data_IF_897080672558
#
_entry.id   IF_897080672558
#
_cell.length_a   1.000
_cell.length_b   1.000
_cell.length_c   1.000
_cell.angle_alpha   90.00
_cell.angle_beta   90.00
_cell.angle_gamma   90.00
#
_symmetry.space_group_name_H-M   'P 1'
#
loop_
_entity.id
_entity.type
_entity.pdbx_description
1 polymer ?
#
# COMPACT_ATOMS: atom_id res chain seq x y z
N UNK A 1 1.71 -3.61 12.15
CA UNK A 1 0.70 -4.07 12.43
C UNK A 1 -0.56 -3.66 11.60
N UNK A 2 -0.91 -2.60 12.50
CA UNK A 2 -1.76 -1.19 11.82
C UNK A 2 -2.29 -0.87 10.36
N UNK A 3 -0.98 -0.57 10.05
CA UNK A 3 -0.74 -0.51 8.32
C UNK A 3 -1.69 -1.57 7.52
N UNK A 4 -1.29 -3.26 7.75
CA UNK A 4 -2.12 -4.28 7.04
C UNK A 4 -3.60 -4.36 7.60
N UNK A 5 -3.74 -4.08 8.68
CA UNK A 5 -5.38 -4.21 9.36
C UNK A 5 -5.96 -2.97 8.31
N UNK A 6 -5.59 -1.90 8.46
CA UNK A 6 -6.23 -0.68 7.58
C UNK A 6 -6.54 -1.26 6.10
N UNK A 7 -5.33 -2.05 5.53
CA UNK A 7 -5.45 -2.23 4.17
C UNK A 7 -6.39 -2.98 3.64
N UNK A 8 -6.65 -4.45 4.58
CA UNK A 8 -7.06 -5.66 4.16
C UNK A 8 -9.01 -4.68 4.53
N UNK A 9 -9.37 -3.99 5.70
CA UNK A 9 -10.11 -3.52 5.96
C UNK A 9 -11.22 -2.46 4.19
N UNK A 10 -10.37 -1.75 4.28
CA UNK A 10 -10.48 -0.86 3.28
C UNK A 10 -10.43 -1.43 1.64
N UNK A 11 -10.01 -2.21 1.63
CA UNK A 11 -9.54 -3.47 0.37
C UNK A 11 -10.99 -4.03 -0.02
N UNK A 12 -11.56 -4.63 0.78
CA UNK A 12 -12.70 -5.17 0.99
C UNK A 12 -14.40 -4.71 0.60
N UNK A 13 -14.09 -3.30 0.86
CA UNK A 13 -14.82 -2.14 1.33
C UNK A 13 -15.27 -1.73 0.00
N UNK A 14 -13.99 -1.35 -0.71
CA UNK A 14 -13.47 -0.58 -1.96
C UNK A 14 -13.82 -1.43 -3.02
N UNK A 15 -13.06 -2.52 -3.21
CA UNK A 15 -13.02 -3.89 -4.22
C UNK A 15 -14.73 -4.09 -4.42
N UNK A 16 -15.06 -4.04 -3.76
CA UNK A 16 -16.62 -4.68 -3.56
C UNK A 16 -17.64 -4.07 -4.12
N UNK A 17 -17.55 -2.17 -3.61
CA UNK A 17 -17.87 -1.37 -4.42
C UNK A 17 -17.62 -1.00 -6.01
N UNK A 18 -16.22 -1.31 -6.03
CA UNK A 18 -16.20 -1.21 -7.87
C UNK A 18 -16.46 -2.18 -8.53
N UNK A 19 -16.72 -3.61 -7.68
CA UNK A 19 -17.16 -4.63 -8.73
C UNK A 19 -18.22 -4.48 -8.68
N UNK A 20 -19.14 -3.97 -8.00
CA UNK A 20 -20.90 -3.84 -8.15
C UNK A 20 -20.96 -3.26 -8.77
N UNK A 21 -20.22 -1.73 -9.01
CA UNK A 21 -20.48 -0.77 -9.83
C UNK A 21 -19.94 -0.96 -11.88
N UNK A 22 -18.81 -1.62 -11.69
CA UNK A 22 -18.43 -2.20 -13.04
C UNK A 22 -19.45 -3.33 -14.26
N UNK A 23 -19.15 -3.08 -15.32
CA UNK A 23 -20.11 -3.26 -16.51
C UNK A 23 -20.66 -4.46 -16.19
N UNK A 24 -21.77 -4.42 -16.68
CA UNK A 24 -23.18 -5.69 -16.44
C UNK A 24 -22.43 -7.25 -17.10
N UNK A 25 -21.34 -7.50 -18.49
CA UNK A 25 -20.76 -8.26 -18.73
C UNK A 25 -19.58 -8.98 -17.48
N UNK A 26 -19.35 -8.12 -16.82
CA UNK A 26 -18.10 -8.35 -15.83
C UNK A 26 -19.17 -10.07 -14.47
N UNK A 27 -18.22 -11.19 -15.00
CA UNK A 27 -18.91 -12.40 -14.02
C UNK A 27 -18.54 -12.06 -12.58
N UNK A 28 -18.09 -11.68 -11.93
CA UNK A 28 -17.09 -11.23 -10.50
C UNK A 28 -17.66 -10.18 -10.14
N UNK A 29 -18.82 -10.43 -9.37
CA UNK A 29 -19.10 -8.66 -9.18
C UNK A 29 -19.15 -8.63 -7.02
N UNK A 30 -18.46 -9.87 -6.58
CA UNK A 30 -17.88 -9.56 -5.31
C UNK A 30 -16.47 -10.13 -5.05
N UNK A 31 -15.70 -9.66 -3.65
CA UNK A 31 -14.72 -10.00 -3.19
C UNK A 31 -14.65 -11.69 -2.73
N UNK A 32 -16.09 -12.35 -2.46
CA UNK A 32 -16.58 -13.81 -2.75
C UNK A 32 -16.53 -14.02 -3.33
N UNK A 33 -16.89 -13.53 -4.80
CA UNK A 33 -16.72 -14.15 -6.32
C UNK A 33 -15.81 -14.12 -6.48
N UNK A 34 -14.50 -13.31 -6.40
CA UNK A 34 -13.17 -13.29 -6.88
C UNK A 34 -12.32 -14.15 -5.94
N UNK A 35 -12.73 -14.49 -4.75
CA UNK A 35 -11.98 -15.75 -3.88
C UNK A 35 -12.65 -16.90 -4.53
N UNK A 36 -13.49 -17.49 -4.68
CA UNK A 36 -14.20 -18.57 -5.54
C UNK A 36 -13.75 -18.88 -6.74
N UNK A 37 -13.82 -17.51 -7.41
CA UNK A 37 -12.96 -18.14 -8.70
C UNK A 37 -11.54 -17.98 -8.54
N UNK A 38 -10.67 -17.58 -8.14
CA UNK A 38 -9.48 -17.65 -7.80
C UNK A 38 -9.23 -19.09 -7.34
N UNK A 39 -9.94 -19.58 -6.53
CA UNK A 39 -9.98 -21.19 -5.97
C UNK A 39 -9.57 -22.23 -7.30
N UNK A 40 -10.42 -21.81 -7.85
CA UNK A 40 -11.03 -22.90 -9.03
C UNK A 40 -9.99 -22.29 -10.55
N UNK A 41 -9.53 -21.49 -11.01
CA UNK A 41 -8.80 -21.02 -11.83
C UNK A 41 -7.25 -21.72 -11.51
N UNK A 42 -6.83 -22.37 -12.51
CA UNK A 42 -5.39 -22.99 -12.25
C UNK A 42 -4.32 -22.17 -12.17
N UNK A 43 -4.43 -21.03 -13.16
CA UNK A 43 -3.91 -20.00 -13.11
C UNK A 43 -3.13 -18.85 -12.02
N UNK A 44 -4.12 -19.23 -10.80
CA UNK A 44 -3.94 -18.41 -10.05
C UNK A 44 -3.74 -19.05 -8.34
N UNK A 45 -3.87 -20.32 -9.19
CA UNK A 45 -3.24 -21.68 -7.59
C UNK A 45 -1.52 -21.84 -7.83
N UNK A 46 -0.57 -20.51 -8.49
CA UNK A 46 0.67 -20.58 -8.52
C UNK A 46 0.95 -19.46 -6.89
N UNK A 47 -0.09 -18.26 -6.77
CA UNK A 47 -0.21 -17.26 -6.45
C UNK A 47 -0.85 -17.77 -4.72
N UNK A 48 -0.46 -16.98 -3.43
CA UNK A 48 -0.99 -17.36 -2.31
C UNK A 48 -2.23 -16.02 -1.88
N UNK A 49 -3.49 -16.39 -1.66
CA UNK A 49 -4.83 -15.84 -1.95
C UNK A 49 -4.80 -15.16 0.08
N UNK A 50 -3.86 -15.10 0.64
CA UNK A 50 -3.97 -14.74 2.38
C UNK A 50 -4.82 -13.17 1.95
N UNK A 51 -3.74 -12.49 1.39
CA UNK A 51 -4.43 -11.14 1.63
C UNK A 51 -5.83 -10.84 1.02
N UNK A 52 -6.47 -11.17 0.27
CA UNK A 52 -7.68 -11.57 -0.20
C UNK A 52 -8.79 -12.09 0.57
N UNK A 53 -8.63 -13.15 1.39
CA UNK A 53 -8.79 -14.21 2.34
C UNK A 53 -8.73 -13.76 3.86
N UNK A 54 -7.81 -12.68 3.95
CA UNK A 54 -7.69 -11.92 5.07
C UNK A 54 -8.89 -10.51 4.92
N UNK A 55 -8.82 -9.90 3.64
CA UNK A 55 -9.93 -9.18 3.73
C UNK A 55 -11.16 -9.43 3.32
N UNK A 56 -11.86 -10.26 2.54
CA UNK A 56 -12.76 -11.60 2.53
C UNK A 56 -13.32 -11.65 4.51
N UNK A 57 -12.53 -11.76 5.13
CA UNK A 57 -12.91 -12.40 6.84
C UNK A 57 -13.52 -10.64 7.63
N UNK A 58 -13.03 -9.76 7.30
CA UNK A 58 -13.28 -8.70 7.76
C UNK A 58 -14.77 -8.16 8.13
N UNK A 59 -15.12 -7.86 8.97
CA UNK A 59 -16.25 -7.41 9.01
C UNK A 59 -16.76 -6.08 8.63
N UNK A 60 -16.49 -4.62 8.68
CA UNK A 60 -16.49 -3.78 7.92
C UNK A 60 -15.84 -2.34 8.43
N UNK A 61 -16.12 -1.18 8.28
CA UNK A 61 -15.11 0.33 8.19
C UNK A 61 -15.50 0.83 10.28
N UNK A 62 -16.56 0.26 10.45
CA UNK A 62 -17.05 0.42 11.97
C UNK A 62 -16.61 -0.29 12.73
N UNK A 63 -16.28 -1.39 12.70
CA UNK A 63 -15.02 -2.16 13.15
C UNK A 63 -14.50 -1.55 14.37
N UNK A 64 -14.48 -1.50 15.62
CA UNK A 64 -13.32 -0.68 16.58
C UNK A 64 -12.17 -0.89 16.58
N UNK A 65 -11.63 -2.52 16.31
CA UNK A 65 -10.18 -2.61 15.58
C UNK A 65 -9.60 -1.84 14.19
N UNK A 66 -10.25 -1.62 13.62
CA UNK A 66 -10.46 -0.22 12.43
C UNK A 66 -10.16 0.42 12.57
N UNK A 67 -10.86 1.29 13.38
CA UNK A 67 -11.76 2.63 13.49
C UNK A 67 -10.20 2.99 14.72
N UNK A 68 -9.95 2.21 15.70
CA UNK A 68 -8.24 2.62 16.32
C UNK A 68 -7.46 3.05 15.55
N UNK A 69 -6.89 1.81 15.19
CA UNK A 69 -6.25 1.68 14.33
C UNK A 69 -5.62 2.86 13.24
N UNK A 70 -6.35 3.10 12.51
CA UNK A 70 -6.46 3.87 11.27
C UNK A 70 -6.44 5.62 12.34
N UNK A 71 -7.30 6.06 13.31
CA UNK A 71 -7.02 6.81 14.13
C UNK A 71 -5.45 6.84 14.46
N UNK A 72 -4.74 5.60 15.16
CA UNK A 72 -3.49 5.68 15.55
C UNK A 72 -2.64 5.78 14.47
N UNK A 73 -2.59 5.23 13.29
CA UNK A 73 -1.84 5.39 12.34
C UNK A 73 -2.08 6.85 11.75
N UNK A 74 -2.84 7.56 11.32
CA UNK A 74 -3.05 9.26 10.65
C UNK A 74 -2.40 10.25 11.87
N UNK A 75 -2.61 9.58 13.28
CA UNK A 75 -1.85 10.70 14.32
C UNK A 75 -0.40 10.85 13.89
N UNK A 76 -0.06 9.41 13.88
CA UNK A 76 1.55 8.89 13.97
C UNK A 76 1.65 9.70 12.77
N UNK A 77 1.38 9.64 11.37
CA UNK A 77 2.11 9.96 10.30
C UNK A 77 1.82 11.22 9.93
N UNK A 78 0.49 11.89 10.29
CA UNK A 78 0.55 13.11 10.29
C UNK A 78 1.03 14.18 11.52
N UNK A 79 0.31 14.35 12.64
CA UNK A 79 0.56 15.41 13.78
C UNK A 79 2.00 14.84 14.51
N UNK A 80 2.09 13.75 14.70
CA UNK A 80 2.97 12.99 15.13
C UNK A 80 4.68 12.88 14.73
N UNK A 81 3.84 12.76 12.97
CA UNK A 81 4.97 12.63 11.89
C UNK A 81 5.56 13.79 11.26
N UNK A 82 5.27 14.08 9.85
CA UNK A 82 5.30 15.00 9.00
C UNK A 82 4.79 16.07 9.52
N UNK A 83 3.36 16.40 9.96
CA UNK A 83 3.34 17.74 10.60
C UNK A 83 4.40 18.37 11.44
N UNK A 84 5.30 17.70 12.04
CA UNK A 84 6.44 18.48 12.99
C UNK A 84 7.77 18.72 12.20
N UNK A 85 7.85 17.67 11.17
CA UNK A 85 8.85 18.47 10.23
C UNK A 85 8.52 19.68 9.31
N UNK A 86 7.16 19.63 9.13
CA UNK A 86 6.57 20.94 8.40
C UNK A 86 6.20 22.32 9.35
N UNK A 87 6.15 21.82 10.31
CA UNK A 87 6.21 22.89 11.13
C UNK A 87 7.72 23.74 11.45
N UNK A 88 9.05 22.88 11.15
CA UNK A 88 10.12 23.64 11.03
C UNK A 88 10.40 24.42 10.09
N UNK A 89 9.30 24.54 9.13
CA UNK A 89 9.71 25.41 7.77
C UNK A 89 10.16 24.77 6.96
N UNK A 90 10.47 23.42 7.05
CA UNK A 90 10.96 21.34 5.84
C UNK A 90 9.74 22.08 4.47
N UNK A 91 10.17 22.27 3.21
CA UNK A 91 9.22 22.07 2.44
C UNK A 91 8.48 21.03 1.71
N UNK A 92 9.85 19.53 2.00
CA UNK A 92 9.90 18.39 1.74
C UNK A 92 10.52 17.53 2.26
N UNK A 93 10.02 16.39 2.45
CA UNK A 93 10.95 15.04 3.20
C UNK A 93 11.37 14.28 1.92
N UNK A 94 12.74 13.66 2.15
CA UNK A 94 13.37 13.35 1.02
C UNK A 94 13.49 12.11 1.52
N UNK A 95 13.57 10.75 0.88
CA UNK A 95 14.03 9.21 1.33
C UNK A 95 13.79 8.69 0.10
N UNK A 96 14.92 7.59 0.22
CA UNK A 96 14.42 6.57 -0.80
C UNK A 96 12.97 6.19 -0.55
N UNK A 97 12.43 6.01 -2.43
CA UNK A 97 11.03 5.29 -2.39
C UNK A 97 11.03 4.00 -1.99
N UNK A 98 12.10 3.19 -1.72
CA UNK A 98 11.94 1.71 -1.05
C UNK A 98 13.19 0.73 -0.90
N UNK A 99 13.05 -0.23 -0.88
CA UNK A 99 14.31 -0.71 -1.00
C UNK A 99 14.65 -1.40 -2.56
N UNK A 100 16.03 -1.58 -2.65
CA UNK A 100 16.02 -2.15 -4.38
C UNK A 100 15.82 -3.37 -4.79
N UNK A 101 15.01 -3.04 -5.78
CA UNK A 101 14.34 -4.63 -6.71
C UNK A 101 15.51 -5.85 -6.17
N UNK A 102 14.43 -6.93 -6.10
CA UNK A 102 15.00 -8.19 -5.84
C UNK A 102 14.48 -8.73 -7.07
N UNK A 103 15.15 -9.53 -7.64
CA UNK A 103 14.79 -11.34 -7.97
C UNK A 103 13.81 -11.58 -7.73
N UNK A 104 12.94 -12.08 -8.91
CA UNK A 104 11.09 -12.89 -8.37
C UNK A 104 11.91 -14.25 -8.33
N UNK A 105 11.79 -14.92 -7.54
CA UNK A 105 11.99 -16.12 -6.70
C UNK A 105 11.51 -17.14 -7.72
N UNK A 106 11.78 -18.48 -7.99
CA UNK A 106 11.28 -19.32 -9.21
C UNK A 106 9.92 -19.71 -8.62
N UNK A 107 8.78 -20.21 -9.01
CA UNK A 107 7.74 -21.00 -8.71
C UNK A 107 7.98 -21.71 -7.67
N UNK A 108 7.10 -21.84 -6.42
CA UNK A 108 7.53 -22.87 -5.22
C UNK A 108 8.67 -22.79 -4.21
N UNK A 109 9.71 -21.87 -4.56
CA UNK A 109 10.59 -21.45 -3.47
C UNK A 109 9.89 -20.38 -2.72
N UNK A 110 10.55 -21.02 -1.15
CA UNK A 110 9.76 -19.47 -0.46
C UNK A 110 10.34 -17.89 -0.81
N UNK A 111 9.28 -17.30 -0.59
CA UNK A 111 9.45 -15.96 -1.53
C UNK A 111 8.56 -15.25 -2.96
N UNK A 112 8.20 -16.64 -3.50
CA UNK A 112 7.74 -16.33 -4.38
C UNK A 112 6.37 -15.66 -4.71
N UNK A 113 5.94 -15.42 -3.42
CA UNK A 113 4.56 -15.33 -2.78
C UNK A 113 4.73 -13.40 -2.10
N UNK A 114 3.81 -12.85 -1.68
CA UNK A 114 4.12 -11.75 -1.06
C UNK A 114 3.96 -12.21 0.59
N UNK A 115 2.75 -13.03 0.88
CA UNK A 115 2.64 -13.48 1.86
C UNK A 115 3.96 -14.34 2.52
N UNK A 116 4.96 -15.05 1.72
CA UNK A 116 6.27 -15.35 1.96
C UNK A 116 7.42 -14.65 2.40
N UNK A 117 7.07 -13.25 2.66
CA UNK A 117 8.07 -12.25 3.28
C UNK A 117 7.78 -12.55 4.44
N UNK A 118 9.44 -13.01 5.25
CA UNK A 118 9.32 -12.73 6.59
C UNK A 118 8.33 -11.61 7.64
N UNK A 119 8.13 -11.90 8.29
CA UNK A 119 7.20 -10.32 9.25
C UNK A 119 8.71 -9.23 9.36
N UNK A 120 8.47 -8.30 8.81
CA UNK A 120 9.58 -7.21 9.64
C UNK A 120 10.73 -7.30 8.22
N UNK A 121 10.85 -8.13 7.41
CA UNK A 121 11.58 -8.17 6.13
C UNK A 121 12.15 -6.58 6.12
N UNK A 122 10.93 -6.07 5.83
CA UNK A 122 11.04 -4.47 4.83
C UNK A 122 10.75 -3.69 5.68
N UNK A 123 11.35 -2.52 5.80
CA UNK A 123 10.99 -0.84 6.56
C UNK A 123 9.53 -0.68 5.86
N UNK A 124 8.91 0.06 6.47
CA UNK A 124 7.51 0.52 5.77
C UNK A 124 8.05 1.59 5.03
N UNK A 125 7.31 1.64 3.62
CA UNK A 125 7.83 2.40 2.77
C UNK A 125 7.40 3.80 3.29
N UNK A 126 7.96 4.78 2.81
CA UNK A 126 7.77 6.49 3.09
C UNK A 126 6.21 6.75 2.31
N UNK A 127 6.05 6.18 1.49
CA UNK A 127 5.04 6.36 0.65
C UNK A 127 4.04 6.41 1.16
N UNK A 128 3.72 4.84 2.07
CA UNK A 128 3.03 4.54 2.80
C UNK A 128 2.48 5.71 4.23
N UNK A 129 3.20 6.25 4.69
CA UNK A 129 3.10 7.02 5.82
C UNK A 129 2.94 8.44 5.44
N UNK A 130 3.17 8.77 4.28
CA UNK A 130 1.98 9.60 3.11
C UNK A 130 1.23 9.77 3.00
N UNK A 131 0.12 8.25 2.70
CA UNK A 131 -0.44 7.61 2.33
C UNK A 131 -1.35 8.52 3.46
N UNK A 132 -1.15 7.63 4.99
CA UNK A 132 -2.17 7.84 5.64
C UNK A 132 -1.98 9.39 6.85
N UNK A 133 -1.13 9.43 6.26
CA UNK A 133 -1.48 11.16 6.63
C UNK A 133 -2.37 12.05 5.40
N UNK A 134 -1.95 11.49 4.19
CA UNK A 134 -3.42 12.33 3.09
C UNK A 134 -2.42 13.50 2.50
N UNK A 135 -0.84 13.12 2.45
CA UNK A 135 0.09 13.79 1.81
C UNK A 135 0.72 13.59 0.65
N UNK A 136 1.18 14.44 -0.30
CA UNK A 136 1.55 14.03 -1.67
C UNK A 136 2.85 13.76 -1.29
N UNK A 137 3.06 12.37 -2.28
CA UNK A 137 4.19 11.90 -2.41
C UNK A 137 4.84 11.84 -4.11
N UNK A 138 5.71 12.18 -4.59
CA UNK A 138 6.37 12.42 -5.91
C UNK A 138 7.37 11.28 -5.46
N UNK A 139 7.62 10.53 -6.60
CA UNK A 139 8.96 9.56 -6.88
C UNK A 139 9.74 9.93 -8.07
N UNK A 140 11.13 10.33 -7.91
CA UNK A 140 12.01 10.28 -9.19
C UNK A 140 12.83 9.54 -9.18
N UNK A 141 13.50 8.98 -10.64
CA UNK A 141 14.86 8.27 -10.33
C UNK A 141 15.86 8.83 -9.26
N UNK A 142 16.33 8.06 -8.94
CA UNK A 142 17.86 8.17 -7.90
C UNK A 142 18.79 7.68 -8.50
N UNK A 143 18.89 6.65 -9.03
CA UNK A 143 20.16 5.58 -10.24
C UNK A 143 19.62 4.22 -9.88
N UNK A 144 21.22 3.23 -9.88
CA UNK A 144 20.44 1.97 -9.97
C UNK A 144 21.04 1.23 -8.94
N UNK A 145 20.45 0.15 -8.37
CA UNK A 145 21.62 -0.85 -7.84
C UNK A 145 21.45 -2.04 -8.49
N UNK A 146 22.60 -2.46 -9.14
CA UNK A 146 22.98 -3.85 -9.66
C UNK A 146 22.19 -3.74 -11.10
N UNK A 147 22.17 -2.54 -11.64
CA UNK A 147 21.33 -2.60 -13.11
C UNK A 147 19.66 -2.20 -12.65
N UNK A 148 18.91 -2.03 -11.57
CA UNK A 148 17.63 -2.30 -11.11
C UNK A 148 17.56 -0.97 -10.81
N UNK A 149 16.58 -0.31 -11.19
CA UNK A 149 16.52 1.32 -10.82
C UNK A 149 15.81 1.84 -9.50
N UNK A 150 16.17 2.47 -9.06
CA UNK A 150 15.48 3.02 -7.05
C UNK A 150 15.39 4.45 -7.87
N UNK A 151 14.26 4.39 -6.60
CA UNK A 151 13.24 5.78 -6.37
C UNK A 151 13.75 6.85 -5.46
N UNK A 152 14.00 8.16 -5.46
CA UNK A 152 14.08 9.16 -4.70
C UNK A 152 12.10 9.73 -4.02
N UNK A 153 11.55 9.41 -3.33
CA UNK A 153 10.72 10.13 -2.64
C UNK A 153 10.72 11.76 -2.23
N UNK A 154 9.88 12.38 -3.11
CA UNK A 154 9.28 13.89 -2.37
C UNK A 154 8.24 13.40 -1.73
N UNK A 155 8.38 13.99 -0.23
CA UNK A 155 7.11 14.16 0.28
C UNK A 155 6.67 15.61 0.92
N UNK A 156 5.33 16.17 0.34
CA UNK A 156 5.38 17.29 1.11
C UNK A 156 3.80 17.35 1.74
N UNK A 157 3.95 18.59 2.36
CA UNK A 157 2.32 18.99 2.91
C UNK A 157 1.16 19.10 2.10
N UNK A 158 0.06 18.56 2.83
CA UNK A 158 -1.17 19.06 1.30
C UNK A 158 -1.39 19.84 0.61
N UNK A 159 -1.46 19.55 -0.46
CA UNK A 159 -1.70 20.68 -1.12
C UNK A 159 -0.71 20.93 -2.00
N UNK A 160 0.73 20.22 -1.80
CA UNK A 160 2.17 20.73 -2.12
C UNK A 160 2.58 20.47 -3.39
N UNK A 161 1.47 19.90 -4.33
CA UNK A 161 1.43 19.00 -5.78
C UNK A 161 2.73 19.88 -6.78
N UNK A 162 2.08 21.07 -6.90
CA UNK A 162 2.62 21.72 -7.60
C UNK A 162 4.45 21.99 -7.07
N UNK A 163 4.33 22.77 -6.18
CA UNK A 163 5.77 22.49 -5.43
C UNK A 163 6.79 21.51 -5.46
N UNK A 164 6.04 20.39 -5.41
CA UNK A 164 6.91 18.87 -5.73
C UNK A 164 7.10 18.59 -7.42
N UNK A 165 6.07 18.73 -7.76
CA UNK A 165 6.59 18.85 -9.58
C UNK A 165 7.72 19.21 -9.66
N UNK A 166 7.97 20.78 -9.41
CA UNK A 166 8.91 21.90 -9.67
C UNK A 166 10.60 21.34 -8.85
N UNK A 167 9.74 20.93 -8.17
CA UNK A 167 11.73 20.13 -6.89
C UNK A 167 12.00 18.98 -7.84
N UNK A 168 11.25 18.66 -8.95
CA UNK A 168 11.84 17.07 -9.42
C UNK A 168 12.09 17.38 -11.03
N UNK A 169 11.82 18.23 -11.36
CA UNK A 169 12.01 19.03 -12.81
C UNK A 169 13.66 19.20 -12.93
#
# INVERSE_FOLDING_TARGET
QEQRLILIYDFKQDLNAYLAASAPAQKVRSMTELVAFNKVDEREKVWSQDLVEAAEATSGRDDPEYVEALAYAKRKAGPEGYDKAFAYGVVAVVTPTGQPAGLIPPPGTAGHTISARPKGSSPPSPSMYAALAGYPNLTVPMGQVEGLPVGLSLIGPKWSEAQLLAMAY
#
